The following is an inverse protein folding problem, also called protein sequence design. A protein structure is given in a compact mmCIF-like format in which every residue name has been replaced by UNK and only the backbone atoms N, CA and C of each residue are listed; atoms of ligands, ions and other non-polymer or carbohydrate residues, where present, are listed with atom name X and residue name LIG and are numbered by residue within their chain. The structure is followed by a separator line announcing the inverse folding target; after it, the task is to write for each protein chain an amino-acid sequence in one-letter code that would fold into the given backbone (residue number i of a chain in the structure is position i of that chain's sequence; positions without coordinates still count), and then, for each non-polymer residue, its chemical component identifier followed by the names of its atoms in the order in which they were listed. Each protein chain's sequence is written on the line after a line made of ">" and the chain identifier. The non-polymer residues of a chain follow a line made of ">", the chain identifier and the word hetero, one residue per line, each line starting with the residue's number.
data_IF_112829086077
#
_entry.id   IF_112829086077
#
_cell.length_a   1.000
_cell.length_b   1.000
_cell.length_c   1.000
_cell.angle_alpha   90.00
_cell.angle_beta   90.00
_cell.angle_gamma   90.00
#
_symmetry.space_group_name_H-M   'P 1'
#
loop_
_entity.id
_entity.type
_entity.pdbx_description
1 polymer ?
#
# COMPACT_ATOMS: atom_id res chain seq x y z
N UNK A 1 4.72 -13.76 -2.29
CA UNK A 1 6.31 -13.59 -1.16
C UNK A 1 7.06 -12.76 -2.49
N UNK A 2 7.61 -12.12 -2.37
CA UNK A 2 8.67 -11.27 -3.49
C UNK A 2 9.41 -12.09 -3.81
N UNK A 3 10.03 -11.89 -5.53
CA UNK A 3 10.71 -13.10 -6.48
C UNK A 3 11.84 -13.24 -5.60
N UNK A 4 12.52 -12.16 -4.80
CA UNK A 4 13.63 -12.22 -4.35
C UNK A 4 14.00 -13.07 -3.26
N UNK A 5 12.92 -13.17 -2.39
CA UNK A 5 12.66 -13.76 -1.15
C UNK A 5 12.19 -15.37 -1.38
N UNK A 6 12.07 -15.48 -2.52
CA UNK A 6 11.79 -16.75 -2.83
C UNK A 6 13.25 -17.53 -2.42
N UNK A 7 13.08 -19.29 -1.62
CA UNK A 7 14.16 -20.18 -1.53
C UNK A 7 15.21 -19.44 -0.45
N UNK A 8 14.64 -18.01 0.17
CA UNK A 8 15.29 -17.95 1.11
C UNK A 8 15.13 -18.68 2.82
N UNK A 9 15.61 -19.59 3.27
CA UNK A 9 15.28 -19.86 4.53
C UNK A 9 14.54 -19.00 5.74
N UNK A 10 13.71 -19.75 6.24
CA UNK A 10 12.59 -18.57 7.20
C UNK A 10 13.00 -18.37 8.41
N UNK A 11 14.35 -18.65 8.76
CA UNK A 11 15.27 -17.77 9.63
C UNK A 11 15.97 -16.74 8.89
N UNK A 12 15.52 -16.22 7.90
CA UNK A 12 16.41 -14.92 7.27
C UNK A 12 15.79 -13.74 8.13
N UNK A 13 16.93 -13.47 8.55
CA UNK A 13 17.11 -11.72 9.37
C UNK A 13 15.59 -11.24 8.85
N UNK A 14 15.77 -10.63 7.26
CA UNK A 14 14.91 -9.58 6.40
C UNK A 14 13.80 -10.82 6.38
N UNK A 15 13.56 -12.00 6.74
CA UNK A 15 12.04 -12.16 6.14
C UNK A 15 11.36 -12.18 7.90
N UNK A 16 12.35 -12.54 9.18
CA UNK A 16 11.50 -12.37 10.47
C UNK A 16 11.55 -10.88 10.52
N UNK A 17 12.23 -10.07 10.26
CA UNK A 17 12.21 -8.29 10.53
C UNK A 17 10.61 -8.42 9.88
N UNK A 18 10.68 -8.80 8.56
CA UNK A 18 8.73 -8.53 7.99
C UNK A 18 8.06 -9.09 8.71
N UNK A 19 8.08 -10.29 9.46
CA UNK A 19 7.04 -10.76 10.42
C UNK A 19 6.66 -10.29 11.32
N UNK A 20 7.13 -9.39 11.85
CA UNK A 20 6.74 -8.50 12.73
C UNK A 20 5.50 -7.72 12.43
N UNK A 21 3.97 -8.50 12.78
CA UNK A 21 3.03 -7.23 12.63
C UNK A 21 2.11 -7.42 13.67
N UNK A 22 1.48 -5.82 13.72
CA UNK A 22 0.74 -5.06 14.89
C UNK A 22 -0.54 -5.57 14.41
N UNK A 23 -1.55 -6.23 15.09
CA UNK A 23 -2.90 -6.45 14.94
C UNK A 23 -4.35 -6.21 15.06
N UNK A 24 -4.94 -5.28 13.98
CA UNK A 24 -6.01 -4.62 14.72
C UNK A 24 -7.42 -5.23 14.47
N UNK A 25 -7.59 -5.44 15.40
CA UNK A 25 -8.98 -6.82 15.27
C UNK A 25 -10.34 -5.94 15.17
N UNK A 26 -11.37 -6.27 14.44
CA UNK A 26 -12.21 -5.45 14.68
C UNK A 26 -12.81 -4.31 14.09
N UNK A 27 -11.58 -3.72 13.00
CA UNK A 27 -11.62 -2.05 12.42
C UNK A 27 -12.73 -2.35 11.70
N UNK A 28 -14.04 -1.57 11.98
CA UNK A 28 -15.25 -0.98 10.64
C UNK A 28 -14.68 -0.64 9.60
N UNK A 29 -13.59 0.09 9.78
CA UNK A 29 -12.83 0.78 8.40
C UNK A 29 -12.35 -0.07 7.51
N UNK A 30 -12.15 -1.72 7.53
CA UNK A 30 -11.87 -2.69 7.08
C UNK A 30 -12.97 -3.39 6.19
N UNK A 31 -12.61 -3.46 4.94
CA UNK A 31 -13.96 -3.90 4.06
C UNK A 31 -13.80 -5.64 4.48
N UNK A 32 -15.54 -6.08 4.24
CA UNK A 32 -15.34 -7.60 4.54
C UNK A 32 -14.61 -8.02 3.07
N UNK A 33 -13.90 -9.64 4.09
CA UNK A 33 -12.88 -10.12 2.99
C UNK A 33 -12.93 -10.70 1.70
N UNK A 34 -14.27 -10.47 1.57
CA UNK A 34 -14.74 -10.85 -0.06
C UNK A 34 -15.25 -9.47 -1.04
N UNK A 35 -14.75 -8.25 -0.96
CA UNK A 35 -14.63 -7.03 -0.96
C UNK A 35 -13.37 -6.26 -0.74
N UNK A 36 -11.85 -7.33 -0.41
CA UNK A 36 -11.09 -6.42 -0.70
C UNK A 36 -9.95 -7.48 -1.62
N UNK A 37 -9.33 -7.15 -2.17
CA UNK A 37 -8.42 -6.85 -3.80
C UNK A 37 -6.93 -7.06 -3.15
N UNK A 38 -5.64 -8.32 -3.56
CA UNK A 38 -4.53 -7.29 -3.49
C UNK A 38 -3.80 -9.03 -3.68
N UNK A 39 -2.45 -8.56 -3.47
CA UNK A 39 -1.03 -9.68 -3.37
C UNK A 39 -1.36 -10.78 -2.11
N UNK A 40 -2.07 -10.48 -1.54
CA UNK A 40 -2.46 -10.93 0.16
C UNK A 40 -3.62 -11.72 0.33
N UNK A 41 -3.50 -12.77 0.97
CA UNK A 41 -4.64 -13.93 1.03
C UNK A 41 -5.27 -13.18 2.99
N UNK A 42 -6.04 -12.73 2.78
CA UNK A 42 -6.95 -11.99 3.93
C UNK A 42 -7.52 -13.19 4.74
N UNK A 43 -7.94 -14.11 3.63
CA UNK A 43 -9.06 -15.41 4.27
C UNK A 43 -8.44 -16.28 5.57
N UNK A 44 -6.96 -16.07 5.58
CA UNK A 44 -6.01 -16.56 6.79
C UNK A 44 -6.37 -15.72 8.31
N UNK A 45 -6.93 -14.75 8.43
CA UNK A 45 -6.64 -13.82 9.27
C UNK A 45 -8.43 -13.42 9.59
N UNK A 46 -8.98 -13.71 11.12
CA UNK A 46 -10.91 -12.55 11.32
C UNK A 46 -11.24 -11.85 9.92
N UNK A 47 -12.18 -11.82 10.10
CA UNK A 47 -12.73 -10.90 9.34
C UNK A 47 -12.30 -8.89 10.13
N UNK A 48 -12.10 -7.95 9.39
CA UNK A 48 -12.15 -6.75 9.88
C UNK A 48 -10.86 -6.51 10.47
N UNK A 49 -9.92 -7.48 10.10
CA UNK A 49 -8.52 -7.02 10.63
C UNK A 49 -7.87 -6.20 9.75
N UNK A 50 -6.99 -5.49 10.05
CA UNK A 50 -5.74 -4.48 9.91
C UNK A 50 -4.72 -4.93 10.51
N UNK A 51 -3.42 -5.30 9.30
CA UNK A 51 -2.07 -4.85 10.26
C UNK A 51 -1.14 -3.81 10.26
N UNK A 52 -0.42 -3.07 11.09
CA UNK A 52 0.41 -1.88 10.59
C UNK A 52 2.11 -3.14 10.88
N UNK A 53 2.94 -3.74 9.65
CA UNK A 53 3.70 -4.37 9.68
C UNK A 53 4.82 -3.27 8.73
N UNK A 54 6.16 -3.71 9.23
CA UNK A 54 7.37 -3.30 8.20
C UNK A 54 6.92 -4.27 6.74
N UNK A 55 7.68 -3.03 5.89
CA UNK A 55 7.22 -3.03 4.40
C UNK A 55 8.46 -3.11 3.89
N UNK A 56 8.47 -4.15 3.21
CA UNK A 56 10.24 -4.38 2.34
C UNK A 56 9.94 -3.98 0.29
N UNK A 57 8.48 -3.69 0.42
CA UNK A 57 7.97 -2.93 -1.31
C UNK A 57 6.89 -2.34 -1.12
N UNK A 58 6.11 -1.00 -0.36
CA UNK A 58 5.08 -0.81 -0.54
C UNK A 58 5.22 -0.11 -1.89
N UNK A 59 4.60 -0.85 -2.62
CA UNK A 59 4.09 0.34 -4.23
C UNK A 59 3.04 0.55 -3.90
N UNK A 60 2.99 2.08 -4.63
CA UNK A 60 1.80 2.54 -4.72
C UNK A 60 1.74 4.06 -3.50
N UNK A 61 2.33 5.56 -3.66
CA UNK A 61 2.34 6.32 -2.84
C UNK A 61 1.42 7.24 -3.05
N UNK A 62 0.19 6.69 -2.47
CA UNK A 62 -0.97 7.65 -2.68
C UNK A 62 -0.82 8.38 -1.66
N UNK A 63 -0.33 7.93 -0.19
CA UNK A 63 -0.19 9.09 0.67
C UNK A 63 0.75 8.37 1.79
N UNK A 64 1.68 9.02 2.48
CA UNK A 64 2.79 8.25 3.11
C UNK A 64 3.27 9.73 4.41
N UNK A 65 4.02 9.31 5.36
CA UNK A 65 4.35 10.23 5.90
C UNK A 65 5.85 10.08 7.21
N UNK A 66 6.69 11.23 6.58
CA UNK A 66 8.19 10.79 6.80
C UNK A 66 8.53 11.40 7.97
N UNK A 67 9.31 10.78 9.07
CA UNK A 67 10.54 11.80 9.77
C UNK A 67 11.12 12.54 9.10
N UNK A 68 11.32 13.70 9.85
CA UNK A 68 12.36 14.28 9.11
C UNK A 68 13.80 13.67 8.80
N UNK A 69 14.00 12.97 9.67
CA UNK A 69 15.27 11.70 9.00
C UNK A 69 15.04 11.42 8.03
N UNK A 70 13.45 10.72 8.24
CA UNK A 70 13.46 9.79 7.12
C UNK A 70 13.12 10.68 5.21
N UNK A 71 13.06 11.77 5.54
CA UNK A 71 13.05 12.67 4.60
C UNK A 71 13.93 13.06 3.95
N UNK A 72 15.33 13.41 4.91
CA UNK A 72 16.47 13.81 4.00
C UNK A 72 16.53 12.40 3.64
N UNK A 73 16.80 11.53 4.42
CA UNK A 73 17.21 10.11 3.40
C UNK A 73 16.53 9.71 1.68
N UNK A 74 14.73 10.15 2.06
CA UNK A 74 14.19 9.43 0.94
C UNK A 74 14.71 11.29 -0.27
N UNK A 75 15.22 12.57 -0.04
CA UNK A 75 15.41 13.30 -0.91
C UNK A 75 17.17 12.64 -1.52
N UNK A 76 17.67 12.53 -0.58
CA UNK A 76 19.06 12.04 -0.92
C UNK A 76 18.89 10.61 -1.97
N UNK A 77 18.12 9.55 -1.85
CA UNK A 77 18.28 8.57 -2.24
C UNK A 77 17.39 8.75 -3.65
N UNK A 78 16.48 9.54 -3.80
CA UNK A 78 15.23 9.69 -4.76
C UNK A 78 15.60 10.87 -5.04
N UNK A 79 16.88 11.82 -5.42
CA UNK A 79 17.21 13.13 -6.01
C UNK A 79 18.47 13.00 -6.53
N UNK A 80 19.49 12.17 -5.66
CA UNK A 80 20.99 11.77 -6.48
C UNK A 80 21.37 10.45 -6.66
N UNK A 81 20.60 9.47 -5.94
CA UNK A 81 21.64 7.93 -6.15
C UNK A 81 20.67 7.02 -7.08
N UNK A 82 19.16 6.94 -6.63
CA UNK A 82 18.02 5.40 -7.05
C UNK A 82 16.78 6.01 -7.24
N UNK A 83 16.74 7.27 -7.95
CA UNK A 83 15.59 7.98 -8.53
C UNK A 83 15.92 6.60 -10.18
N UNK A 84 14.84 5.52 -9.98
CA UNK A 84 15.23 4.64 -11.07
C UNK A 84 13.46 4.32 -11.52
N UNK A 85 12.92 4.81 -12.61
CA UNK A 85 11.84 4.53 -12.87
C UNK A 85 10.49 5.98 -12.61
N UNK A 86 9.53 5.59 -12.15
CA UNK A 86 8.50 6.02 -11.10
C UNK A 86 8.94 5.80 -9.98
N UNK A 87 8.31 6.82 -9.24
CA UNK A 87 8.79 7.42 -7.81
C UNK A 87 8.53 6.44 -6.89
N UNK A 88 7.32 5.94 -6.84
CA UNK A 88 6.70 4.54 -6.16
C UNK A 88 7.33 3.81 -5.95
N UNK A 89 7.91 3.36 -7.80
CA UNK A 89 8.51 1.97 -7.37
C UNK A 89 10.38 2.05 -7.12
N UNK A 90 10.79 3.53 -7.37
CA UNK A 90 12.07 4.52 -6.52
C UNK A 90 12.28 3.94 -4.61
N UNK A 91 10.83 4.36 -4.41
CA UNK A 91 10.95 4.52 -2.95
C UNK A 91 10.46 3.12 -2.29
N UNK A 92 9.62 2.44 -2.86
CA UNK A 92 9.18 0.79 -2.70
C UNK A 92 11.07 0.53 -2.52
N UNK A 93 11.79 0.62 -3.80
CA UNK A 93 13.06 0.11 -3.73
C UNK A 93 13.78 0.41 -2.82
N UNK A 94 14.23 1.63 -2.45
CA UNK A 94 14.29 2.41 -1.05
C UNK A 94 14.27 1.29 0.19
N UNK A 95 12.80 1.02 0.72
CA UNK A 95 12.37 -0.19 1.64
C UNK A 95 13.44 -1.01 1.48
N UNK A 96 12.61 -2.13 -0.05
CA UNK A 96 13.25 -3.28 -0.27
C UNK A 96 15.10 -3.53 0.29
N UNK A 97 15.52 -2.61 -0.08
CA UNK A 97 17.11 -2.38 0.16
C UNK A 97 17.42 -2.01 1.76
N UNK A 98 16.49 -1.71 2.44
CA UNK A 98 17.13 -1.75 3.88
C UNK A 98 16.42 -2.69 4.51
N UNK A 99 15.26 -3.43 3.98
CA UNK A 99 14.82 -4.87 4.49
C UNK A 99 15.73 -5.77 4.16
N UNK A 100 16.56 -5.88 3.27
CA UNK A 100 17.19 -7.03 2.48
C UNK A 100 18.53 -7.08 3.14
N UNK A 101 19.10 -5.78 3.60
CA UNK A 101 20.55 -5.88 4.37
C UNK A 101 20.54 -5.82 6.49
N UNK A 102 19.16 -6.15 6.70
CA UNK A 102 18.55 -6.48 8.31
C UNK A 102 19.81 -7.41 8.33
N UNK A 103 20.12 -7.93 9.48
CA UNK A 103 21.09 -9.06 9.73
C UNK A 103 22.31 -9.22 9.31
N UNK A 104 22.65 -8.25 8.49
CA UNK A 104 24.02 -8.31 7.69
C UNK A 104 24.76 -7.34 8.18
N UNK A 105 26.87 -7.78 8.92
CA UNK A 105 27.17 -7.04 8.93
C UNK A 105 27.53 -5.44 8.36
N UNK A 106 28.22 -4.59 9.20
CA UNK A 106 28.64 -3.34 8.27
C UNK A 106 29.65 -3.49 8.58
N UNK A 107 30.58 -4.36 7.57
CA UNK A 107 32.02 -4.35 6.79
C UNK A 107 32.27 -3.29 5.80
N UNK A 108 33.31 -3.04 5.01
CA UNK A 108 33.73 -2.06 4.51
C UNK A 108 33.30 -3.26 2.94
N UNK A 109 33.34 -4.76 2.81
CA UNK A 109 33.50 -5.50 2.11
C UNK A 109 31.94 -5.80 0.90
N UNK A 110 31.24 -5.20 2.68
CA UNK A 110 29.83 -5.78 2.49
C UNK A 110 29.23 -4.28 2.05
N UNK A 111 29.83 -3.17 2.21
CA UNK A 111 28.85 -1.87 1.99
C UNK A 111 28.10 -1.34 0.54
N UNK A 112 26.88 -2.84 0.13
CA UNK A 112 25.90 -2.91 -0.31
C UNK A 112 24.90 -1.49 0.08
N UNK A 113 24.62 -1.21 -0.90
CA UNK A 113 23.34 0.03 -0.58
C UNK A 113 22.27 -0.49 0.56
N UNK A 114 22.51 -0.20 1.74
CA UNK A 114 21.45 -0.93 2.72
C UNK A 114 20.37 -0.05 3.02
N UNK A 115 19.80 0.85 1.62
CA UNK A 115 18.66 1.48 1.68
C UNK A 115 18.61 2.95 2.70
N UNK A 116 20.36 3.16 2.76
CA UNK A 116 19.97 4.26 4.03
C UNK A 116 19.85 3.74 5.62
N UNK A 117 19.83 2.37 5.75
CA UNK A 117 19.11 1.98 7.27
C UNK A 117 17.68 2.27 7.08
N UNK A 118 16.60 2.69 6.04
CA UNK A 118 15.32 3.01 6.38
C UNK A 118 14.15 2.18 6.81
N UNK A 119 13.36 2.59 7.75
CA UNK A 119 12.55 1.96 8.56
C UNK A 119 11.13 2.18 7.58
N UNK A 120 10.87 1.11 6.84
CA UNK A 120 9.57 1.52 5.95
C UNK A 120 8.30 0.59 6.79
N UNK A 121 6.93 1.33 7.16
CA UNK A 121 5.67 0.86 7.70
C UNK A 121 4.93 0.93 6.99
N UNK A 122 4.00 -0.13 6.79
CA UNK A 122 2.74 -0.11 6.03
C UNK A 122 1.31 -0.80 7.03
N UNK A 123 0.23 -0.38 6.29
CA UNK A 123 -0.84 -0.50 6.80
C UNK A 123 -1.33 -1.56 5.88
N UNK A 124 -2.02 -2.56 5.91
CA UNK A 124 -2.71 -3.53 5.54
C UNK A 124 -4.01 -4.57 5.84
N UNK A 125 -5.47 -4.14 5.37
CA UNK A 125 -5.30 -3.33 3.95
C UNK A 125 -4.76 -2.26 4.26
N UNK A 126 -5.11 -1.27 3.18
CA UNK A 126 -4.72 0.00 2.91
C UNK A 126 -5.57 1.23 3.26
N UNK A 127 -5.32 1.98 3.71
CA UNK A 127 -6.15 3.29 4.28
C UNK A 127 -6.24 4.62 3.53
N UNK A 128 -5.61 4.22 1.93
CA UNK A 128 -5.52 5.24 0.95
C UNK A 128 -5.41 4.58 -0.36
N UNK A 129 -6.28 4.37 -0.96
CA UNK A 129 -6.39 3.78 -2.35
C UNK A 129 -6.71 4.92 -3.92
N UNK A 130 -6.23 4.45 -4.76
CA UNK A 130 -7.07 4.64 -6.07
C UNK A 130 -8.72 4.93 -5.77
N UNK A 131 -9.06 5.76 -6.19
CA UNK A 131 -10.13 6.16 -6.67
C UNK A 131 -10.86 5.98 -8.31
N UNK A 132 -11.43 5.10 -8.54
CA UNK A 132 -12.02 4.88 -10.00
C UNK A 132 -13.29 5.53 -9.98
N UNK A 133 -13.14 6.70 -10.79
CA UNK A 133 -14.73 8.04 -10.93
C UNK A 133 -15.75 7.21 -11.61
N UNK A 134 -16.78 7.73 -11.62
CA UNK A 134 -17.59 7.60 -12.50
C UNK A 134 -17.09 8.35 -14.03
N UNK A 135 -18.37 7.23 -15.19
CA UNK A 135 -17.50 7.87 -16.34
C UNK A 135 -16.85 6.80 -17.36
N UNK A 136 -16.36 7.23 -18.68
CA UNK A 136 -15.84 6.23 -19.32
C UNK A 136 -14.73 5.31 -18.54
N UNK A 137 -14.72 4.40 -18.78
CA UNK A 137 -13.11 3.27 -18.30
C UNK A 137 -11.91 3.88 -19.20
N UNK A 138 -12.02 4.48 -20.06
CA UNK A 138 -10.89 5.25 -20.87
C UNK A 138 -10.52 6.61 -19.91
N UNK A 139 -11.12 6.61 -19.23
CA UNK A 139 -10.67 7.87 -18.29
C UNK A 139 -9.59 7.23 -16.73
N UNK A 140 -9.54 5.82 -16.74
CA UNK A 140 -8.40 5.44 -15.94
C UNK A 140 -7.48 5.29 -16.01
N UNK A 141 -6.32 5.08 -15.21
CA UNK A 141 -5.01 5.66 -15.56
C UNK A 141 -4.66 4.07 -16.97
N UNK A 142 -3.89 5.08 -17.72
CA UNK A 142 -3.19 4.05 -18.46
C UNK A 142 -1.89 3.49 -18.71
N UNK A 143 -2.15 3.17 -17.56
CA UNK A 143 -0.69 1.98 -17.02
C UNK A 143 -1.82 0.65 -17.31
N UNK A 144 -2.96 0.64 -17.09
CA UNK A 144 -3.72 -0.31 -17.27
C UNK A 144 -4.46 -0.22 -19.26
N UNK A 145 -3.73 -1.18 -19.73
CA UNK A 145 -4.19 -1.31 -21.28
C UNK A 145 -5.47 -1.73 -21.15
N UNK A 146 -6.44 -0.80 -20.66
CA UNK A 146 -7.81 -1.14 -20.89
C UNK A 146 -8.67 -0.49 -22.18
N UNK A 147 -8.46 -1.80 -23.07
CA UNK A 147 -8.82 -1.28 -24.43
C UNK A 147 -10.78 -1.62 -24.31
N UNK A 148 -11.11 -0.57 -23.81
CA UNK A 148 -12.59 -0.65 -23.58
C UNK A 148 -13.22 0.62 -23.72
N UNK A 149 -12.83 1.11 -25.04
CA UNK A 149 -13.69 1.82 -25.70
C UNK A 149 -14.98 2.02 -25.77
N UNK A 150 -16.10 3.03 -24.75
CA UNK A 150 -17.11 2.98 -24.77
C UNK A 150 -17.88 2.34 -23.72
N UNK A 151 -17.28 1.57 -22.74
CA UNK A 151 -17.76 1.07 -21.00
C UNK A 151 -17.61 2.33 -20.06
N UNK A 152 -19.01 2.14 -19.82
CA UNK A 152 -18.96 3.97 -18.32
C UNK A 152 -19.11 2.76 -17.25
N UNK A 153 -19.00 3.56 -16.11
CA UNK A 153 -18.94 3.55 -14.98
C UNK A 153 -19.82 4.22 -14.51
N UNK A 154 -20.99 3.28 -13.75
CA UNK A 154 -22.12 4.05 -13.52
C UNK A 154 -21.75 4.86 -12.22
N UNK A 155 -20.92 4.04 -11.19
CA UNK A 155 -21.07 4.52 -9.65
C UNK A 155 -19.45 5.30 -9.46
N UNK A 156 -18.65 5.58 -9.11
CA UNK A 156 -17.33 5.64 -8.47
C UNK A 156 -17.36 5.30 -7.50
N UNK A 157 -15.89 4.27 -7.03
CA UNK A 157 -15.75 3.27 -6.34
C UNK A 157 -14.40 3.62 -5.95
N UNK A 158 -13.99 3.33 -4.22
CA UNK A 158 -12.39 3.02 -3.87
C UNK A 158 -12.40 1.91 -3.66
N UNK A 159 -11.33 0.96 -4.30
CA UNK A 159 -11.06 -0.22 -3.72
C UNK A 159 -10.48 -0.26 -2.05
N UNK A 160 -10.64 -1.66 -1.64
CA UNK A 160 -10.00 -1.59 -0.30
C UNK A 160 -10.38 -0.96 0.91
N UNK A 161 -11.48 0.38 0.59
CA UNK A 161 -12.18 1.49 1.52
C UNK A 161 -13.31 1.28 1.71
N UNK A 162 -13.44 0.79 2.43
CA UNK A 162 -15.30 1.13 3.41
C UNK A 162 -16.12 2.63 2.71
N UNK A 163 -15.43 3.48 3.73
CA UNK A 163 -15.92 4.78 3.65
C UNK A 163 -14.91 5.65 2.46
N UNK A 164 -15.19 5.68 1.43
CA UNK A 164 -14.49 6.20 0.33
C UNK A 164 -14.84 8.01 0.58
N UNK A 165 -13.52 8.61 1.21
CA UNK A 165 -13.79 10.08 1.50
C UNK A 165 -14.32 10.96 -0.06
N UNK A 166 -13.80 10.41 -0.80
CA UNK A 166 -14.35 11.11 -2.44
C UNK A 166 -15.44 11.06 -2.88
N UNK A 167 -16.46 9.66 -2.31
CA UNK A 167 -18.06 9.30 -2.45
C UNK A 167 -18.70 10.17 -0.94
N UNK A 168 -17.39 10.87 -0.10
CA UNK A 168 -18.90 10.83 1.08
C UNK A 168 -18.17 12.22 1.44
N UNK A 169 -18.02 13.09 0.39
CA UNK A 169 -17.31 14.39 0.36
C UNK A 169 -18.41 15.18 0.74
N UNK A 170 -19.70 15.31 0.38
CA UNK A 170 -21.11 16.04 0.95
C UNK A 170 -21.31 15.63 2.38
N UNK A 171 -21.37 14.26 3.01
CA UNK A 171 -21.65 13.79 4.24
C UNK A 171 -20.27 14.37 5.26
N UNK A 172 -19.06 14.03 4.78
CA UNK A 172 -18.33 14.98 5.60
C UNK A 172 -18.71 16.24 5.85
N UNK A 173 -18.75 17.08 5.07
CA UNK A 173 -18.87 18.35 4.76
C UNK A 173 -20.39 18.99 5.36
N UNK A 174 -21.26 17.86 5.74
CA UNK A 174 -22.83 18.38 6.10
C UNK A 174 -22.90 17.98 6.95
N UNK A 175 -21.90 16.81 7.99
CA UNK A 175 -21.87 16.40 9.01
C UNK A 175 -22.73 15.51 9.35
N UNK A 176 -23.17 14.61 8.08
CA UNK A 176 -24.32 13.74 7.81
C UNK A 176 -23.09 12.01 8.11
N UNK A 177 -24.48 10.92 8.07
CA UNK A 177 -24.02 9.50 7.62
C UNK A 177 -22.79 9.15 7.07
N UNK A 178 -21.77 8.76 7.02
CA UNK A 178 -20.89 8.07 6.05
C UNK A 178 -21.46 7.06 5.15
N UNK A 179 -21.93 6.74 3.82
CA UNK A 179 -22.14 5.95 3.23
C UNK A 179 -21.43 4.87 2.75
N UNK A 180 -21.45 3.26 3.56
CA UNK A 180 -20.10 2.37 3.16
C UNK A 180 -20.48 2.04 1.50
N UNK A 181 -19.71 2.14 0.76
CA UNK A 181 -20.09 1.77 -0.36
C UNK A 181 -20.09 0.47 -1.03
N UNK A 182 -19.73 -0.83 -0.02
CA UNK A 182 -20.46 -1.98 -0.53
C UNK A 182 -21.67 -2.78 0.30
N UNK A 183 -22.36 -1.75 0.74
CA UNK A 183 -23.73 -1.84 0.82
C UNK A 183 -24.75 -1.82 -0.21
N UNK A 184 -25.15 -3.00 -0.58
CA UNK A 184 -26.43 -2.49 -1.18
C UNK A 184 -27.80 -2.03 -1.27
N UNK A 185 -28.35 -1.07 -1.54
CA UNK A 185 -29.71 -0.83 -1.14
C UNK A 185 -29.66 0.39 -0.63
N UNK A 186 -29.30 1.36 -0.42
CA UNK A 186 -29.28 2.44 0.08
C UNK A 186 -29.59 3.72 -1.15
N UNK A 187 -30.82 3.53 -1.50
CA UNK A 187 -31.88 4.10 -2.26
C UNK A 187 -32.05 4.04 -4.39
N UNK A 188 -33.13 3.79 -4.38
CA UNK A 188 -34.08 4.08 -5.62
C UNK A 188 -34.27 5.41 -5.61
#
# INVERSE_FOLDING_TARGET
>A
MLDENKGKPLDDAGLVYMQRKFMIQNDSTVPPQNRVTGLIDFKQYPEHTRWVHITGAPICTFAYALSQRGARKVLFDLSVDHLVGPFDNSLAALCRRAVSTVGVAKDASTARDRGLDTKCISVTPPLFFHHKAKGRLAGDSDIQAIFNDGVTRQKGFTENIVWSARNNIKNMIMGTPMENQFVEGANG
#
